data_IF_021040240295
#
_entry.id   IF_021040240295
#
_cell.length_a   1.000
_cell.length_b   1.000
_cell.length_c   1.000
_cell.angle_alpha   90.00
_cell.angle_beta   90.00
_cell.angle_gamma   90.00
#
_symmetry.space_group_name_H-M   'P 1'
#
loop_
_entity.id
_entity.type
_entity.pdbx_description
1 polymer ?
#
# COMPACT_ATOMS: atom_id res chain seq x y z
N UNK A 1 19.08 -1.83 -1.42
CA UNK A 1 20.02 -1.22 -0.02
C UNK A 1 20.53 -2.34 1.03
N UNK A 2 21.82 -1.13 0.86
CA UNK A 2 22.43 -1.91 2.03
C UNK A 2 21.37 -2.02 3.66
N UNK A 3 21.68 -3.48 4.09
CA UNK A 3 20.89 -3.63 5.69
C UNK A 3 20.90 -2.77 6.63
N UNK A 4 22.05 -1.68 6.65
CA UNK A 4 22.16 -0.83 7.45
C UNK A 4 21.59 0.24 7.60
N UNK A 5 21.61 1.20 6.19
CA UNK A 5 20.39 1.93 5.67
C UNK A 5 19.46 2.62 6.70
N UNK A 6 18.45 1.28 6.52
CA UNK A 6 17.29 1.57 6.79
C UNK A 6 17.16 2.01 8.37
N UNK A 7 18.40 1.10 8.96
CA UNK A 7 18.05 1.19 10.52
C UNK A 7 19.27 2.44 10.89
N UNK A 8 19.98 3.24 10.24
CA UNK A 8 20.10 4.46 10.26
C UNK A 8 19.14 5.57 10.04
N UNK A 9 18.44 5.56 8.90
CA UNK A 9 17.45 6.76 8.27
C UNK A 9 16.49 6.93 9.82
N UNK A 10 15.92 5.41 10.36
CA UNK A 10 14.92 5.26 10.92
C UNK A 10 15.48 5.55 12.73
N UNK A 11 17.09 5.68 13.35
CA UNK A 11 17.95 5.87 14.13
C UNK A 11 17.52 7.53 14.12
N UNK A 12 17.80 8.08 13.12
CA UNK A 12 17.94 9.32 13.13
C UNK A 12 16.28 10.14 13.17
N UNK A 13 15.49 9.37 12.62
CA UNK A 13 14.14 9.92 12.68
C UNK A 13 13.75 9.93 14.13
N UNK A 14 14.07 8.75 14.42
CA UNK A 14 13.58 8.45 16.24
C UNK A 14 14.28 9.18 17.32
N UNK A 15 15.93 9.64 16.51
CA UNK A 15 16.24 10.70 17.80
C UNK A 15 15.74 12.17 18.38
N UNK A 16 15.04 12.44 16.63
CA UNK A 16 14.52 14.38 16.57
C UNK A 16 13.36 14.33 16.93
N UNK A 17 12.84 13.53 16.37
CA UNK A 17 10.70 13.56 16.54
C UNK A 17 10.38 12.16 17.26
N UNK A 18 11.13 11.64 18.12
CA UNK A 18 10.69 10.47 18.80
C UNK A 18 9.25 10.68 19.39
N UNK A 19 8.62 11.99 19.84
CA UNK A 19 7.50 12.53 20.67
C UNK A 19 6.11 12.06 19.56
N UNK A 20 6.49 12.98 18.79
CA UNK A 20 5.97 13.05 17.22
C UNK A 20 5.25 11.61 16.68
N UNK A 21 6.17 10.50 16.47
CA UNK A 21 6.27 9.24 16.03
C UNK A 21 5.19 8.50 17.28
N UNK A 22 5.90 9.01 18.14
CA UNK A 22 4.65 8.08 19.21
C UNK A 22 3.20 8.09 19.16
N UNK A 23 2.78 10.00 19.21
CA UNK A 23 1.54 10.36 19.04
C UNK A 23 1.22 9.80 17.28
N UNK A 24 1.41 10.16 16.69
CA UNK A 24 1.66 9.32 14.83
C UNK A 24 0.68 7.69 15.24
N UNK A 25 1.52 7.00 15.72
CA UNK A 25 1.57 5.68 16.23
C UNK A 25 0.10 5.01 16.88
N UNK A 26 -0.08 5.84 18.36
CA UNK A 26 -1.03 6.04 18.92
C UNK A 26 -2.70 6.44 17.93
N UNK A 27 -2.06 7.11 17.23
CA UNK A 27 -3.69 7.65 16.33
C UNK A 27 -3.75 7.03 15.14
N UNK A 28 -2.78 6.10 14.70
CA UNK A 28 -3.04 4.82 14.09
C UNK A 28 -3.72 3.94 14.25
N UNK A 29 -3.53 4.16 15.83
CA UNK A 29 -3.76 2.32 16.66
C UNK A 29 -5.69 3.06 16.60
N UNK A 30 -5.15 4.10 17.32
CA UNK A 30 -6.94 5.00 17.37
C UNK A 30 -7.90 4.43 16.21
N UNK A 31 -7.26 5.29 15.14
CA UNK A 31 -8.22 5.65 13.79
C UNK A 31 -8.68 3.87 13.57
N UNK A 32 -7.54 2.80 13.68
CA UNK A 32 -8.28 1.45 13.52
C UNK A 32 -9.28 0.78 14.09
N UNK A 33 -9.12 1.09 15.44
CA UNK A 33 -10.36 0.67 16.45
C UNK A 33 -11.21 1.27 16.20
N UNK A 34 -11.15 2.46 16.36
CA UNK A 34 -12.43 3.69 15.72
C UNK A 34 -13.15 2.98 14.52
N UNK A 35 -12.43 2.47 13.14
CA UNK A 35 -12.99 1.93 12.50
C UNK A 35 -13.55 0.80 12.35
N UNK A 36 -13.12 0.08 12.88
CA UNK A 36 -13.36 -1.26 13.34
C UNK A 36 -15.00 -1.46 14.07
N UNK A 37 -14.82 -0.75 15.59
CA UNK A 37 -16.00 -0.56 16.33
C UNK A 37 -17.19 -0.08 15.78
N UNK A 38 -16.72 0.86 14.85
CA UNK A 38 -17.95 1.47 13.72
C UNK A 38 -18.25 0.61 12.88
N UNK A 39 -17.80 -0.58 12.67
CA UNK A 39 -18.38 -1.63 12.05
C UNK A 39 -18.57 -2.38 12.79
N UNK A 40 -18.17 -3.14 13.70
CA UNK A 40 -18.98 -3.70 14.71
C UNK A 40 -20.73 -3.82 15.01
N UNK A 41 -20.72 -2.45 14.82
CA UNK A 41 -22.02 -1.48 15.68
C UNK A 41 -23.09 -1.70 14.55
N UNK A 42 -22.45 -2.25 13.20
CA UNK A 42 -23.47 -2.83 12.37
C UNK A 42 -24.53 -4.52 12.60
N UNK A 43 -23.50 -5.20 13.81
CA UNK A 43 -24.52 -6.54 13.85
C UNK A 43 -25.05 -6.10 15.17
N UNK A 44 -25.08 -4.66 16.27
CA UNK A 44 -25.90 -4.03 17.88
C UNK A 44 -26.96 -3.42 16.47
N UNK A 45 -26.84 -2.62 15.32
CA UNK A 45 -27.84 -2.40 14.74
C UNK A 45 -28.84 -2.48 14.49
N UNK A 46 -28.31 -3.85 13.43
CA UNK A 46 -29.43 -4.41 13.00
C UNK A 46 -30.02 -5.70 14.29
N UNK A 47 -29.17 -6.03 15.15
CA UNK A 47 -29.72 -7.03 16.18
C UNK A 47 -30.90 -6.45 17.09
N UNK A 48 -30.54 -5.33 18.11
CA UNK A 48 -30.90 -4.85 18.97
C UNK A 48 -31.96 -3.37 18.62
N UNK A 49 -31.24 -3.30 17.59
CA UNK A 49 -32.59 -1.93 17.50
C UNK A 49 -33.60 -2.15 15.66
N UNK A 50 -32.73 -2.37 14.60
CA UNK A 50 -33.96 -3.26 13.55
C UNK A 50 -34.44 -4.31 13.96
N UNK A 51 -34.24 -4.92 14.04
CA UNK A 51 -35.08 -6.27 13.97
C UNK A 51 -36.26 -6.25 14.92
N UNK A 52 -35.58 -5.75 16.26
CA UNK A 52 -36.51 -5.46 17.23
C UNK A 52 -38.12 -4.18 16.97
N UNK A 53 -37.54 -3.37 16.31
CA UNK A 53 -38.30 -2.28 15.62
C UNK A 53 -39.22 -2.77 14.64
N UNK A 54 -38.50 -3.61 13.36
CA UNK A 54 -39.85 -4.58 12.30
C UNK A 54 -40.83 -4.99 13.04
N UNK A 55 -40.25 -5.59 14.61
CA UNK A 55 -41.62 -6.67 14.76
C UNK A 55 -42.48 -6.06 16.25
N UNK A 56 -42.02 -4.43 16.12
CA UNK A 56 -43.18 -3.72 17.04
C UNK A 56 -44.43 -3.13 16.72
N UNK A 57 -45.36 -2.98 17.04
CA UNK A 57 -46.93 -2.84 16.20
C UNK A 57 -46.60 -1.08 16.82
N UNK A 58 -45.66 -0.34 17.31
CA UNK A 58 -45.32 1.20 17.84
C UNK A 58 -43.94 1.25 17.88
N UNK A 59 -43.42 1.71 16.84
CA UNK A 59 -41.70 1.43 16.98
C UNK A 59 -41.59 2.86 17.22
N UNK A 60 -40.53 2.88 18.55
CA UNK A 60 -39.63 4.28 19.01
C UNK A 60 -37.87 4.04 18.63
N UNK A 61 -37.92 5.18 18.02
CA UNK A 61 -36.55 5.67 17.47
C UNK A 61 -35.96 6.18 18.39
N UNK A 62 -36.08 6.46 20.04
CA UNK A 62 -35.28 7.53 20.63
C UNK A 62 -33.79 6.22 21.13
N UNK A 63 -33.98 4.98 20.99
CA UNK A 63 -33.17 4.41 21.59
C UNK A 63 -32.16 4.53 20.24
N UNK A 64 -32.51 4.34 19.22
CA UNK A 64 -31.84 4.17 17.96
C UNK A 64 -31.28 5.63 17.42
N UNK A 65 -31.29 6.41 18.06
CA UNK A 65 -30.88 7.97 17.76
C UNK A 65 -29.68 8.01 18.39
N UNK A 66 -29.96 7.72 20.40
CA UNK A 66 -28.87 7.32 20.67
C UNK A 66 -27.87 7.10 20.11
N UNK A 67 -27.71 5.83 19.77
CA UNK A 67 -26.86 4.60 19.27
C UNK A 67 -26.06 5.42 17.97
N UNK A 68 -27.35 6.12 17.35
CA UNK A 68 -26.63 6.43 15.46
C UNK A 68 -25.59 7.68 16.55
N UNK A 69 -26.06 8.31 17.05
CA UNK A 69 -25.06 9.26 17.83
C UNK A 69 -23.82 8.88 18.37
N UNK A 70 -23.98 8.04 18.90
CA UNK A 70 -22.90 7.35 19.77
C UNK A 70 -22.02 6.83 18.66
N UNK A 71 -21.86 6.25 17.83
CA UNK A 71 -21.16 5.82 16.55
C UNK A 71 -20.76 6.76 15.75
N UNK A 72 -21.45 7.70 15.24
CA UNK A 72 -20.92 9.03 14.84
C UNK A 72 -20.11 9.75 15.70
N UNK A 73 -20.13 9.69 16.64
CA UNK A 73 -18.96 10.42 17.72
C UNK A 73 -17.89 9.54 17.53
N UNK A 74 -18.19 8.17 17.31
CA UNK A 74 -16.26 7.07 17.17
C UNK A 74 -15.62 7.03 15.74
N UNK A 75 -16.90 7.38 14.66
CA UNK A 75 -16.08 7.92 13.60
C UNK A 75 -15.47 9.29 13.57
N UNK A 76 -15.98 10.58 13.99
CA UNK A 76 -15.40 11.16 14.43
C UNK A 76 -14.33 11.43 15.34
N UNK A 77 -14.26 10.78 15.81
CA UNK A 77 -12.73 10.47 16.71
C UNK A 77 -11.65 9.90 16.02
N UNK A 78 -11.88 8.62 14.82
CA UNK A 78 -11.44 8.29 13.99
C UNK A 78 -10.44 9.06 12.44
N UNK A 79 -11.65 10.16 12.33
CA UNK A 79 -11.27 11.76 11.43
C UNK A 79 -10.39 12.24 11.88
N UNK A 80 -10.26 12.44 13.21
CA UNK A 80 -9.75 13.32 14.55
C UNK A 80 -8.09 12.86 13.94
N UNK A 81 -7.76 11.24 14.76
CA UNK A 81 -7.41 10.84 14.41
C UNK A 81 -6.19 10.31 13.47
N UNK A 82 -7.34 10.53 12.32
CA UNK A 82 -6.52 10.46 10.71
C UNK A 82 -6.41 11.42 10.68
N UNK A 83 -6.87 12.63 10.59
CA UNK A 83 -6.27 14.06 10.18
C UNK A 83 -4.74 14.47 11.50
N UNK A 84 -5.00 14.30 12.17
CA UNK A 84 -3.97 14.37 13.12
C UNK A 84 -2.77 13.93 13.07
N UNK A 85 -2.57 12.23 12.61
CA UNK A 85 -1.12 11.14 11.91
C UNK A 85 -0.86 11.94 10.54
N UNK A 86 -1.54 12.36 9.71
CA UNK A 86 -1.40 12.42 8.43
C UNK A 86 -0.92 14.05 8.73
N UNK A 87 -1.14 15.05 9.39
CA UNK A 87 -0.85 16.53 10.02
C UNK A 87 0.74 16.62 10.32
N UNK A 88 0.63 15.72 11.29
CA UNK A 88 2.07 15.27 12.21
C UNK A 88 3.51 14.91 11.11
N UNK A 89 2.55 13.78 10.59
CA UNK A 89 3.91 13.09 9.35
C UNK A 89 4.28 14.25 8.43
N UNK A 90 3.72 15.25 7.79
CA UNK A 90 3.87 16.10 7.06
C UNK A 90 4.79 17.37 7.55
N UNK A 91 4.72 17.01 9.10
CA UNK A 91 5.58 18.25 9.84
C UNK A 91 7.20 17.54 10.02
N UNK A 92 7.25 16.36 10.28
CA UNK A 92 7.95 15.24 10.44
C UNK A 92 8.84 15.09 9.39
N UNK A 93 8.24 14.75 7.88
CA UNK A 93 8.81 14.47 7.15
C UNK A 93 9.49 16.06 6.49
N UNK A 94 8.87 17.55 6.16
CA UNK A 94 9.40 18.27 5.37
C UNK A 94 10.87 18.67 6.93
N UNK A 95 10.81 18.71 8.34
CA UNK A 95 11.89 18.83 8.64
C UNK A 95 12.91 18.26 9.12
N UNK A 96 12.65 16.46 8.86
CA UNK A 96 13.55 15.93 8.20
C UNK A 96 14.45 16.17 7.42
N UNK A 97 13.11 16.26 6.45
CA UNK A 97 14.38 16.68 4.85
C UNK A 97 14.91 17.96 4.69
N UNK A 98 14.37 18.78 5.20
CA UNK A 98 15.08 19.82 5.59
C UNK A 98 16.37 20.03 6.01
N UNK A 99 16.82 19.14 7.12
CA UNK A 99 17.81 19.00 7.96
C UNK A 99 19.18 17.90 7.54
N UNK A 100 18.34 16.90 6.28
CA UNK A 100 19.19 16.21 5.52
C UNK A 100 19.70 17.19 4.71
N UNK A 101 19.03 18.02 3.76
CA UNK A 101 19.46 18.83 3.01
C UNK A 101 20.79 19.50 3.54
N UNK A 102 20.30 20.17 4.17
CA UNK A 102 21.51 21.05 5.14
C UNK A 102 23.04 20.06 4.99
N UNK A 103 22.45 19.04 6.06
CA UNK A 103 23.63 18.28 6.17
C UNK A 103 24.41 17.91 4.49
N UNK A 104 23.75 17.20 4.10
CA UNK A 104 24.34 16.87 2.86
C UNK A 104 25.10 18.40 2.27
N UNK A 105 24.53 19.45 1.97
CA UNK A 105 25.10 20.56 1.45
C UNK A 105 26.23 20.62 2.09
N UNK A 106 26.80 20.60 3.53
CA UNK A 106 27.63 20.98 4.69
C UNK A 106 28.82 20.07 4.25
N UNK A 107 28.42 18.90 4.55
CA UNK A 107 29.15 18.11 3.82
C UNK A 107 29.73 18.13 2.17
N UNK A 108 28.53 18.41 1.56
CA UNK A 108 29.77 18.48 0.01
C UNK A 108 30.41 19.55 0.13
N UNK A 109 30.44 20.52 0.86
CA UNK A 109 31.05 22.03 0.80
C UNK A 109 32.58 21.12 1.11
N UNK A 110 32.54 20.48 2.47
CA UNK A 110 33.79 19.79 2.88
C UNK A 110 34.37 18.95 1.75
N UNK A 111 34.15 18.66 0.99
CA UNK A 111 34.64 17.21 -0.13
C UNK A 111 35.86 18.19 -0.80
N UNK A 112 36.65 17.57 -1.09
CA UNK A 112 38.14 17.67 -1.68
C UNK A 112 37.59 18.20 -3.58
N UNK A 113 38.52 19.20 -3.88
CA UNK A 113 38.02 19.39 -5.49
C UNK A 113 38.17 18.39 -6.46
N UNK A 114 39.05 17.57 -6.27
CA UNK A 114 39.18 16.41 -6.81
C UNK A 114 38.10 15.63 -6.95
N UNK A 115 36.60 15.77 -6.32
CA UNK A 115 35.68 14.91 -5.74
C UNK A 115 35.06 15.57 -7.42
N UNK A 116 34.87 16.70 -7.29
CA UNK A 116 33.90 17.13 -8.15
C UNK A 116 34.68 17.09 -9.67
N UNK A 117 36.18 17.11 -9.77
CA UNK A 117 36.43 16.44 -11.07
C UNK A 117 36.36 15.08 -11.78
N UNK A 118 36.06 14.45 -10.36
CA UNK A 118 35.74 12.77 -11.02
C UNK A 118 33.97 12.73 -10.86
N UNK A 119 33.79 13.60 -10.37
CA UNK A 119 31.96 13.03 -10.38
C UNK A 119 31.29 13.97 -11.00
N UNK A 120 30.15 13.86 -12.28
CA UNK A 120 29.69 14.53 -12.97
C UNK A 120 28.46 14.94 -11.89
N UNK A 121 28.30 16.36 -12.45
CA UNK A 121 27.43 17.52 -11.71
C UNK A 121 26.08 16.75 -11.58
N UNK A 122 25.54 16.47 -12.45
CA UNK A 122 24.29 15.58 -12.91
C UNK A 122 23.93 14.77 -11.93
N UNK A 123 24.80 13.64 -11.41
CA UNK A 123 24.49 12.78 -10.89
C UNK A 123 24.39 13.15 -8.97
N UNK A 124 25.26 14.06 -8.58
CA UNK A 124 25.13 15.05 -7.39
C UNK A 124 24.18 15.59 -7.25
N UNK A 125 23.56 16.18 -8.66
CA UNK A 125 22.16 17.02 -8.31
C UNK A 125 21.53 15.86 -8.85
N UNK A 126 21.57 14.40 -9.09
CA UNK A 126 20.40 13.52 -8.79
C UNK A 126 19.90 13.11 -7.45
N UNK A 127 20.97 13.34 -6.48
CA UNK A 127 20.92 12.69 -4.89
C UNK A 127 19.63 13.60 -4.31
N UNK A 128 20.67 14.81 -4.62
CA UNK A 128 19.62 16.18 -4.46
C UNK A 128 17.99 16.25 -4.48
N UNK A 129 17.56 15.96 -6.25
CA UNK A 129 16.39 15.54 -6.28
C UNK A 129 15.69 14.52 -6.25
N UNK A 130 16.25 13.78 -6.88
CA UNK A 130 15.03 11.66 -6.84
C UNK A 130 15.71 11.38 -5.63
N UNK A 131 16.83 11.03 -5.21
CA UNK A 131 16.90 10.35 -3.63
C UNK A 131 15.87 11.26 -2.26
N UNK A 132 16.18 12.10 -2.48
CA UNK A 132 15.45 13.35 -1.35
C UNK A 132 14.26 13.37 -1.90
N UNK A 133 13.54 13.49 -2.90
CA UNK A 133 11.91 13.12 -3.16
C UNK A 133 11.69 11.66 -2.61
N UNK A 134 12.18 10.58 -3.03
CA UNK A 134 11.90 8.87 -2.87
C UNK A 134 12.04 8.66 -0.90
N UNK A 135 13.11 9.58 -0.80
CA UNK A 135 13.18 9.53 1.02
C UNK A 135 11.63 10.25 1.55
N UNK A 136 11.44 11.47 0.84
CA UNK A 136 9.98 11.90 1.40
C UNK A 136 8.87 10.99 0.47
N UNK A 137 8.49 10.81 0.05
CA UNK A 137 7.68 9.24 -0.32
C UNK A 137 7.28 7.94 0.67
N UNK A 138 9.30 7.96 0.71
CA UNK A 138 9.30 6.71 2.10
C UNK A 138 8.77 6.60 3.46
N UNK A 139 9.12 8.21 3.84
CA UNK A 139 9.09 8.51 5.35
C UNK A 139 7.27 9.25 5.35
N UNK A 140 6.76 9.77 4.15
CA UNK A 140 5.41 10.52 4.26
C UNK A 140 4.67 9.91 4.16
N UNK A 141 4.72 8.25 3.35
CA UNK A 141 3.65 7.16 2.78
C UNK A 141 4.07 6.18 3.33
N UNK A 142 4.82 5.40 2.47
CA UNK A 142 5.35 4.04 2.67
C UNK A 142 4.98 3.35 4.53
N UNK A 143 5.94 4.05 4.99
CA UNK A 143 6.11 3.83 6.44
C UNK A 143 4.78 3.83 7.30
N UNK A 144 3.94 4.95 7.31
CA UNK A 144 2.69 4.80 7.93
C UNK A 144 1.76 4.88 7.35
N UNK A 145 1.55 3.96 6.08
CA UNK A 145 0.90 3.04 5.11
C UNK A 145 1.01 1.76 5.80
N UNK A 146 2.22 0.96 5.66
CA UNK A 146 2.49 -0.09 6.00
C UNK A 146 1.98 -0.02 7.86
N UNK A 147 2.31 0.36 8.57
CA UNK A 147 1.78 0.45 9.77
C UNK A 147 0.59 0.24 9.80
N UNK A 148 -0.12 1.55 9.06
CA UNK A 148 -1.72 0.93 9.54
C UNK A 148 -2.74 0.00 9.03
N UNK A 149 -1.87 -0.45 7.95
CA UNK A 149 -2.31 -1.62 7.21
C UNK A 149 -2.23 -2.90 8.26
N UNK A 150 -0.91 -2.85 8.52
CA UNK A 150 -0.69 -3.84 10.00
C UNK A 150 -1.79 -4.04 10.82
N UNK A 151 -1.77 -2.91 11.40
CA UNK A 151 -3.04 -2.10 12.48
C UNK A 151 -3.85 -2.77 12.26
N UNK A 152 -4.77 -2.22 11.12
CA UNK A 152 -6.11 -2.68 10.40
C UNK A 152 -5.91 -4.47 9.91
N UNK A 153 -5.35 -5.07 9.72
CA UNK A 153 -5.18 -6.65 9.77
C UNK A 153 -5.39 -6.90 10.92
N UNK A 154 -4.70 -6.55 12.34
CA UNK A 154 -4.57 -7.51 13.31
C UNK A 154 -5.98 -7.14 14.11
N UNK A 155 -6.23 -5.90 14.34
CA UNK A 155 -7.48 -5.08 14.78
C UNK A 155 -8.98 -5.83 13.99
N UNK A 156 -8.94 -6.24 12.93
CA UNK A 156 -9.95 -6.65 11.92
C UNK A 156 -9.93 -8.14 12.38
N UNK A 157 -9.06 -8.80 11.94
CA UNK A 157 -8.53 -10.37 12.42
C UNK A 157 -9.29 -10.30 14.13
N UNK A 158 -8.33 -10.00 15.25
CA UNK A 158 -9.54 -9.92 16.54
C UNK A 158 -10.83 -9.83 16.14
N UNK A 159 -11.46 -8.88 15.30
CA UNK A 159 -12.91 -8.99 15.44
C UNK A 159 -13.54 -9.95 14.87
N UNK A 160 -13.12 -10.39 13.77
CA UNK A 160 -13.51 -11.46 12.96
C UNK A 160 -13.56 -13.17 13.97
N UNK A 161 -12.54 -13.15 14.22
CA UNK A 161 -12.21 -14.21 15.79
C UNK A 161 -13.67 -13.97 16.77
N UNK A 162 -13.50 -12.82 17.72
CA UNK A 162 -14.81 -12.32 18.33
C UNK A 162 -16.46 -12.63 17.69
N UNK A 163 -16.58 -12.14 16.14
CA UNK A 163 -17.52 -12.79 15.60
C UNK A 163 -18.27 -13.63 15.61
N UNK A 164 -16.97 -14.56 14.96
CA UNK A 164 -17.46 -16.16 14.53
C UNK A 164 -16.06 -16.94 13.77
N UNK A 165 -15.60 -17.86 14.60
CA UNK A 165 -14.54 -18.59 14.33
C UNK A 165 -14.37 -19.51 12.93
N UNK A 166 -15.69 -19.98 12.92
CA UNK A 166 -16.28 -20.77 11.49
C UNK A 166 -15.68 -19.61 9.99
N UNK A 167 -16.09 -18.24 10.31
CA UNK A 167 -16.06 -18.02 9.09
C UNK A 167 -14.70 -17.01 9.20
N UNK A 168 -14.16 -16.87 10.17
CA UNK A 168 -12.65 -16.30 10.15
C UNK A 168 -11.88 -17.25 9.37
N UNK A 169 -11.78 -19.00 10.12
CA UNK A 169 -10.96 -19.31 9.48
C UNK A 169 -11.23 -19.84 7.85
N UNK A 170 -12.43 -19.58 7.57
CA UNK A 170 -12.32 -19.79 5.78
C UNK A 170 -12.39 -18.31 5.11
N UNK A 171 -11.96 -17.37 5.60
CA UNK A 171 -11.57 -16.34 5.21
C UNK A 171 -10.09 -16.27 5.09
N UNK A 172 -9.59 -17.11 6.66
CA UNK A 172 -8.15 -17.05 6.02
C UNK A 172 -7.70 -18.31 5.31
N UNK A 173 -8.67 -18.94 4.89
CA UNK A 173 -8.05 -19.86 4.04
C UNK A 173 -8.35 -19.02 2.06
N UNK A 174 -9.16 -18.35 2.39
CA UNK A 174 -9.62 -17.82 1.03
C UNK A 174 -8.23 -16.75 0.64
N UNK A 175 -7.75 -15.90 1.62
CA UNK A 175 -6.53 -14.95 2.32
C UNK A 175 -5.02 -15.86 1.53
N UNK A 176 -5.18 -17.29 1.98
CA UNK A 176 -3.94 -17.75 1.46
C UNK A 176 -3.74 -17.94 -0.20
N UNK A 177 -5.46 -18.21 -0.22
CA UNK A 177 -5.12 -18.63 -2.14
C UNK A 177 -5.31 -17.01 -2.17
N UNK A 178 -5.23 -16.07 -2.25
CA UNK A 178 -4.68 -14.80 -2.59
C UNK A 178 -3.44 -15.15 -2.41
N UNK A 179 -2.76 -14.87 -1.25
CA UNK A 179 -1.41 -14.41 -1.40
C UNK A 179 -0.32 -15.72 -1.96
N UNK A 180 -0.50 -16.51 -2.32
CA UNK A 180 -0.13 -17.83 -3.23
C UNK A 180 -0.66 -17.07 -4.68
N UNK A 181 -1.84 -16.52 -5.15
CA UNK A 181 -1.66 -16.08 -6.26
C UNK A 181 -0.89 -14.90 -7.02
N UNK A 182 -1.42 -13.88 -5.85
CA UNK A 182 -0.41 -12.66 -6.25
C UNK A 182 1.11 -12.98 -5.51
N UNK A 183 1.85 -13.86 -4.96
CA UNK A 183 3.17 -13.60 -5.27
C UNK A 183 3.53 -14.89 -6.43
N UNK A 184 2.41 -15.57 -7.30
CA UNK A 184 2.96 -15.87 -8.27
C UNK A 184 2.88 -14.91 -9.39
N UNK A 185 2.18 -13.93 -9.36
CA UNK A 185 1.71 -13.23 -10.54
C UNK A 185 2.84 -11.93 -10.65
N UNK A 186 2.97 -11.54 -9.14
CA UNK A 186 4.22 -10.37 -8.99
C UNK A 186 5.23 -11.14 -8.73
N UNK A 187 5.92 -12.66 -8.54
CA UNK A 187 6.99 -13.27 -9.11
C UNK A 187 7.55 -13.23 -10.83
N UNK A 188 6.12 -13.29 -11.40
CA UNK A 188 6.38 -12.89 -13.07
C UNK A 188 6.47 -12.01 -13.81
N UNK A 189 5.80 -11.02 -12.68
CA UNK A 189 6.38 -9.47 -13.41
C UNK A 189 7.34 -8.96 -13.38
N UNK A 190 7.66 -9.02 -12.07
CA UNK A 190 9.16 -8.93 -11.45
C UNK A 190 10.19 -9.13 -12.18
N UNK A 191 10.34 -10.87 -12.72
CA UNK A 191 11.22 -11.59 -14.09
C UNK A 191 11.36 -10.22 -15.22
N UNK A 192 10.40 -10.35 -15.49
CA UNK A 192 9.86 -9.57 -17.01
C UNK A 192 10.82 -7.89 -16.42
N UNK A 193 10.16 -7.36 -15.63
CA UNK A 193 11.02 -6.12 -15.22
C UNK A 193 12.45 -5.83 -15.15
N UNK A 194 13.05 -6.68 -14.76
CA UNK A 194 14.27 -7.33 -14.45
C UNK A 194 14.90 -6.91 -16.49
N UNK A 195 14.21 -7.87 -17.04
CA UNK A 195 14.67 -7.79 -18.25
C UNK A 195 14.28 -6.93 -18.95
N UNK A 196 13.01 -5.78 -18.82
CA UNK A 196 12.87 -4.90 -19.44
C UNK A 196 14.22 -3.51 -19.28
N UNK A 197 14.75 -3.69 -17.77
CA UNK A 197 15.37 -2.86 -17.66
C UNK A 197 16.96 -3.10 -17.84
N UNK A 198 16.96 -4.62 -18.36
CA UNK A 198 18.49 -4.60 -19.34
C UNK A 198 18.13 -4.30 -20.57
N UNK A 199 16.37 -4.46 -21.39
CA UNK A 199 16.80 -4.20 -22.63
C UNK A 199 16.43 -2.94 -22.74
N UNK A 200 16.13 -2.09 -21.97
CA UNK A 200 16.25 -0.47 -22.02
C UNK A 200 17.72 0.37 -22.04
N UNK A 201 18.47 -0.77 -21.27
CA UNK A 201 20.12 -0.77 -21.09
C UNK A 201 20.79 -0.35 -22.49
N UNK A 202 20.47 -1.48 -22.94
CA UNK A 202 20.54 -1.71 -24.67
C UNK A 202 20.54 -0.89 -25.22
N UNK A 203 19.49 -0.16 -25.80
CA UNK A 203 18.92 0.65 -25.82
C UNK A 203 19.25 2.02 -25.93
N UNK A 204 19.94 2.56 -24.50
CA UNK A 204 19.99 3.70 -24.13
C UNK A 204 21.28 3.88 -24.43
N UNK A 205 22.45 2.62 -24.46
CA UNK A 205 23.80 2.29 -24.59
C UNK A 205 23.78 2.55 -26.17
N UNK A 206 23.07 2.00 -27.20
CA UNK A 206 22.98 2.16 -28.49
C UNK A 206 22.64 3.36 -29.28
N UNK A 207 21.80 4.13 -28.31
CA UNK A 207 21.40 5.45 -28.38
C UNK A 207 22.57 6.48 -28.40
N UNK A 208 23.60 6.49 -27.37
CA UNK A 208 24.57 6.97 -27.09
C UNK A 208 25.65 6.68 -27.67
N UNK A 209 26.04 5.75 -28.13
CA UNK A 209 27.08 4.98 -29.46
C UNK A 209 26.39 5.66 -30.46
N UNK A 210 25.36 5.84 -31.28
CA UNK A 210 24.93 6.35 -32.47
C UNK A 210 25.09 8.11 -32.34
N UNK A 211 24.71 8.55 -31.50
CA UNK A 211 24.94 10.44 -31.29
C UNK A 211 26.38 10.88 -31.19
N UNK A 212 27.08 9.35 -30.58
CA UNK A 212 28.74 9.88 -30.04
C UNK A 212 29.35 9.70 -31.36
N UNK A 213 28.89 8.26 -32.17
CA UNK A 213 29.40 8.07 -33.82
C UNK A 213 28.91 8.58 -35.08
N UNK A 214 27.92 9.70 -34.34
CA UNK A 214 27.12 10.04 -35.91
C UNK A 214 27.66 10.27 -37.06
N UNK A 215 29.44 11.39 -36.86
CA UNK A 215 29.60 11.48 -38.14
C UNK A 215 30.32 10.48 -38.67
N UNK A 216 30.59 9.40 -38.13
CA UNK A 216 30.64 8.27 -39.06
C UNK A 216 30.27 7.36 -39.47
N UNK A 217 28.67 7.05 -39.14
CA UNK A 217 27.00 6.91 -39.51
C UNK A 217 27.43 7.43 -40.69
N UNK A 218 27.61 8.99 -40.98
CA UNK A 218 27.16 9.86 -41.94
C UNK A 218 28.37 9.44 -43.32
N UNK A 219 29.36 9.59 -42.74
CA UNK A 219 30.42 8.89 -43.67
C UNK A 219 30.64 7.81 -44.27
N UNK A 220 30.00 7.22 -43.55
CA UNK A 220 29.66 5.84 -44.23
C UNK A 220 28.23 5.16 -45.05
N UNK A 221 27.45 5.84 -44.67
CA UNK A 221 26.46 6.12 -45.40
C UNK A 221 25.48 4.90 -44.57
N UNK A 222 26.21 4.78 -43.12
CA UNK A 222 25.70 3.39 -42.63
C UNK A 222 23.93 3.61 -41.54
N UNK A 223 23.22 5.19 -42.19
CA UNK A 223 22.02 4.67 -41.78
C UNK A 223 21.19 4.13 -41.71
N UNK A 224 20.69 3.82 -42.74
CA UNK A 224 19.76 2.18 -42.80
C UNK A 224 20.20 1.24 -41.90
N UNK A 225 21.28 0.75 -41.76
CA UNK A 225 21.58 -0.57 -40.42
C UNK A 225 21.18 0.06 -39.23
N UNK A 226 22.04 1.17 -39.32
CA UNK A 226 21.80 1.46 -37.63
C UNK A 226 20.62 1.52 -37.42
N UNK A 227 19.24 2.45 -38.16
CA UNK A 227 17.90 2.36 -38.04
C UNK A 227 17.51 0.69 -37.76
N UNK A 228 17.55 -0.32 -39.03
CA UNK A 228 17.55 -1.59 -38.67
C UNK A 228 17.81 -2.06 -37.18
N UNK A 229 19.02 -2.47 -36.41
CA UNK A 229 19.39 -2.61 -35.81
C UNK A 229 18.55 -1.51 -34.03
N UNK A 230 18.42 -0.31 -34.15
CA UNK A 230 17.77 0.54 -33.35
C UNK A 230 16.20 -0.34 -33.38
N UNK A 231 15.55 -0.62 -34.44
CA UNK A 231 14.36 -1.22 -34.47
C UNK A 231 14.13 -2.86 -33.79
N UNK A 232 15.58 -3.09 -33.95
CA UNK A 232 15.85 -5.01 -33.21
C UNK A 232 15.66 -4.58 -31.69
N UNK A 233 16.21 -3.93 -31.10
CA UNK A 233 16.61 -3.75 -29.53
C UNK A 233 15.53 -2.88 -29.45
N UNK A 234 14.93 -2.35 -29.84
CA UNK A 234 13.71 -1.64 -28.98
C UNK A 234 11.94 -2.78 -29.19
N UNK A 235 12.45 -3.34 -30.39
CA UNK A 235 11.14 -4.61 -30.45
C UNK A 235 11.15 -5.45 -29.44
N UNK A 236 12.26 -5.68 -28.74
CA UNK A 236 12.85 -6.28 -27.56
C UNK A 236 12.37 -5.77 -26.47
N UNK A 237 13.00 -4.66 -26.02
CA UNK A 237 12.51 -4.01 -24.96
C UNK A 237 11.01 -3.60 -24.95
N UNK A 238 10.24 -3.42 -25.99
CA UNK A 238 8.54 -3.06 -26.32
C UNK A 238 8.16 -5.14 -25.98
N UNK A 239 8.75 -6.08 -26.24
CA UNK A 239 8.16 -6.99 -26.20
C UNK A 239 8.55 -7.41 -24.27
N UNK A 240 9.80 -7.23 -23.74
CA UNK A 240 9.94 -6.91 -22.07
C UNK A 240 8.83 -6.36 -21.89
N UNK A 241 8.69 -5.26 -22.18
CA UNK A 241 7.84 -3.99 -21.27
C UNK A 241 6.88 -4.74 -21.48
N UNK A 242 6.04 -5.03 -22.22
CA UNK A 242 4.15 -5.69 -22.85
C UNK A 242 4.41 -6.65 -21.79
N UNK A 243 4.88 -7.80 -21.52
CA UNK A 243 5.02 -8.60 -20.70
C UNK A 243 5.08 -8.29 -18.90
N UNK A 244 5.66 -7.14 -18.94
CA UNK A 244 6.38 -7.05 -17.18
C UNK A 244 4.87 -6.32 -16.73
N UNK A 245 4.54 -5.47 -17.68
CA UNK A 245 3.04 -4.61 -17.62
C UNK A 245 2.15 -5.41 -17.35
N UNK A 246 1.87 -6.37 -18.59
CA UNK A 246 0.56 -7.43 -18.47
C UNK A 246 0.32 -8.38 -17.46
N UNK A 247 1.61 -8.61 -16.85
CA UNK A 247 1.28 -9.31 -15.21
C UNK A 247 1.11 -8.50 -14.66
N UNK A 248 2.10 -7.03 -14.31
CA UNK A 248 1.43 -6.21 -13.33
C UNK A 248 0.26 -5.43 -13.12
N UNK A 249 -0.60 -5.41 -14.36
CA UNK A 249 -1.80 -5.40 -14.49
C UNK A 249 -2.31 -5.90 -14.06
N UNK A 250 -2.63 -7.11 -13.98
CA UNK A 250 -3.72 -7.77 -13.87
C UNK A 250 -3.90 -8.19 -12.65
N UNK A 251 -2.67 -7.99 -11.78
CA UNK A 251 -2.47 -8.64 -10.65
C UNK A 251 -3.26 -7.62 -9.40
N UNK A 252 -3.60 -6.52 -9.90
CA UNK A 252 -4.70 -5.83 -8.95
C UNK A 252 -6.13 -6.22 -9.28
N UNK A 253 -6.73 -6.00 -10.12
CA UNK A 253 -7.93 -6.71 -10.84
C UNK A 253 -8.27 -8.39 -10.33
N UNK A 254 -7.26 -9.07 -10.59
CA UNK A 254 -7.42 -10.84 -9.76
C UNK A 254 -7.65 -10.55 -8.47
N UNK A 255 -6.49 -9.54 -7.78
CA UNK A 255 -6.62 -9.65 -6.15
C UNK A 255 -8.36 -9.10 -5.86
N UNK A 256 -8.41 -8.21 -6.59
CA UNK A 256 -9.86 -7.59 -5.69
C UNK A 256 -11.13 -8.48 -5.69
N UNK A 257 -11.23 -9.31 -7.28
CA UNK A 257 -11.46 -10.43 -7.56
C UNK A 257 -12.07 -11.71 -6.36
N UNK A 258 -10.54 -12.15 -6.17
CA UNK A 258 -10.82 -13.38 -5.43
C UNK A 258 -11.17 -12.58 -3.96
N UNK A 259 -11.16 -11.01 -3.59
CA UNK A 259 -11.73 -10.52 -2.19
C UNK A 259 -13.32 -10.95 -2.38
N UNK A 260 -13.92 -10.58 -3.55
CA UNK A 260 -15.47 -10.41 -3.90
C UNK A 260 -15.57 -11.79 -3.53
N UNK A 261 -14.71 -12.92 -4.14
CA UNK A 261 -15.17 -14.14 -4.27
C UNK A 261 -14.99 -14.43 -2.70
N UNK A 262 -14.52 -14.09 -2.04
CA UNK A 262 -13.98 -14.77 -0.25
C UNK A 262 -15.59 -14.03 -0.08
N UNK A 263 -15.85 -12.72 -0.05
CA UNK A 263 -17.21 -12.34 0.32
C UNK A 263 -18.18 -13.04 0.03
N UNK A 264 -18.30 -13.20 -1.09
CA UNK A 264 -19.70 -14.03 -1.32
C UNK A 264 -19.29 -16.05 -0.91
N UNK A 265 -18.78 -16.38 -0.65
CA UNK A 265 -18.54 -17.54 -0.37
C UNK A 265 -18.58 -17.53 1.65
N UNK A 266 -18.23 -16.15 2.13
CA UNK A 266 -18.67 -16.41 3.43
C UNK A 266 -19.85 -15.89 3.92
N UNK A 267 -20.55 -15.00 2.37
CA UNK A 267 -22.15 -14.89 2.49
C UNK A 267 -23.06 -15.60 2.69
N UNK A 268 -22.66 -17.07 1.52
CA UNK A 268 -23.38 -17.95 1.64
C UNK A 268 -23.27 -19.25 2.58
N UNK A 269 -22.32 -19.02 3.38
CA UNK A 269 -21.81 -20.13 4.22
C UNK A 269 -22.02 -20.02 5.77
N UNK A 270 -22.13 -17.65 5.65
CA UNK A 270 -22.74 -17.58 7.06
C UNK A 270 -24.21 -17.79 7.21
N UNK A 271 -25.27 -17.26 5.56
CA UNK A 271 -26.35 -17.32 5.48
C UNK A 271 -26.66 -19.04 5.86
N UNK A 272 -26.26 -19.91 5.65
CA UNK A 272 -26.55 -21.87 5.75
C UNK A 272 -26.30 -21.42 7.67
N UNK A 273 -25.36 -21.23 7.87
CA UNK A 273 -25.11 -21.74 9.25
C UNK A 273 -26.24 -20.59 10.01
N UNK A 274 -26.45 -19.31 9.76
CA UNK A 274 -27.72 -18.55 10.41
C UNK A 274 -29.13 -19.20 10.46
N UNK A 275 -29.31 -20.12 9.52
CA UNK A 275 -30.83 -20.28 9.21
C UNK A 275 -30.87 -21.92 9.30
N UNK A 276 -29.77 -22.79 10.00
CA UNK A 276 -29.54 -23.65 10.62
C UNK A 276 -29.42 -23.54 11.72
N UNK A 277 -29.26 -22.43 12.40
CA UNK A 277 -29.03 -21.91 13.98
C UNK A 277 -27.76 -22.04 14.78
N UNK A 278 -26.98 -22.63 13.61
CA UNK A 278 -25.82 -22.81 14.26
C UNK A 278 -24.84 -21.60 14.78
N UNK A 279 -23.79 -21.82 15.62
CA UNK A 279 -23.08 -20.68 16.09
C UNK A 279 -23.42 -19.16 16.44
N UNK A 280 -24.81 -19.41 17.24
CA UNK A 280 -25.57 -18.16 17.38
C UNK A 280 -25.61 -16.69 16.24
N UNK A 281 -25.16 -17.45 15.05
CA UNK A 281 -24.71 -16.25 13.66
C UNK A 281 -26.61 -15.73 13.08
N UNK A 282 -26.24 -14.58 14.13
CA UNK A 282 -27.24 -13.11 13.20
C UNK A 282 -27.51 -13.08 12.65
N UNK A 283 -28.28 -12.33 11.69
CA UNK A 283 -28.44 -11.29 10.53
C UNK A 283 -27.70 -10.11 10.98
N UNK A 284 -27.23 -9.46 11.39
CA UNK A 284 -26.89 -8.73 12.20
C UNK A 284 -25.05 -8.76 12.45
N UNK A 285 -24.71 -10.08 13.11
CA UNK A 285 -23.10 -11.14 13.17
C UNK A 285 -22.79 -10.72 11.65
N UNK A 286 -23.32 -11.77 10.22
CA UNK A 286 -23.13 -11.94 9.08
C UNK A 286 -22.60 -10.76 8.39
N UNK A 287 -23.45 -9.60 8.20
CA UNK A 287 -23.70 -8.44 7.84
C UNK A 287 -22.35 -7.87 8.87
N UNK A 288 -21.73 -7.25 9.85
CA UNK A 288 -20.77 -7.01 10.51
C UNK A 288 -19.46 -7.65 10.22
N UNK A 289 -19.48 -9.00 10.39
CA UNK A 289 -18.48 -9.86 9.52
C UNK A 289 -18.05 -9.71 7.86
N UNK A 290 -19.22 -9.88 7.30
CA UNK A 290 -18.72 -9.69 5.57
C UNK A 290 -18.16 -8.45 5.62
N UNK A 291 -18.65 -7.17 6.33
CA UNK A 291 -17.69 -5.90 6.00
C UNK A 291 -16.59 -5.69 6.42
N UNK A 292 -15.95 -6.64 8.17
CA UNK A 292 -14.99 -6.76 7.99
C UNK A 292 -14.15 -7.76 7.22
N UNK A 293 -14.53 -8.37 6.57
CA UNK A 293 -14.23 -9.47 5.66
C UNK A 293 -13.35 -8.37 4.47
N UNK A 294 -14.20 -7.62 4.10
CA UNK A 294 -13.62 -6.49 3.26
C UNK A 294 -12.60 -5.96 3.45
N UNK A 295 -12.63 -5.61 4.37
CA UNK A 295 -11.73 -4.12 5.43
C UNK A 295 -10.21 -5.49 5.29
N UNK A 296 -10.53 -6.57 5.82
CA UNK A 296 -9.08 -7.24 5.95
C UNK A 296 -8.43 -7.89 4.98
N UNK A 297 -9.16 -7.94 3.37
CA UNK A 297 -8.72 -7.99 2.06
C UNK A 297 -7.80 -7.04 1.48
N UNK A 298 -8.34 -5.79 2.33
CA UNK A 298 -8.06 -4.85 1.16
C UNK A 298 -6.42 -3.80 1.74
N UNK A 299 -5.98 -3.85 2.71
CA UNK A 299 -4.77 -3.67 3.07
C UNK A 299 -3.51 -4.59 2.25
N UNK A 300 -3.82 -5.90 1.86
CA UNK A 300 -2.89 -6.79 1.48
C UNK A 300 -2.75 -6.31 -0.08
N UNK A 301 -3.66 -6.14 -0.81
CA UNK A 301 -3.47 -5.35 -2.24
C UNK A 301 -2.40 -4.11 -2.03
N UNK A 302 -2.45 -3.25 -0.71
CA UNK A 302 -2.01 -1.97 -0.67
C UNK A 302 -0.55 -2.27 0.08
N UNK A 303 -0.63 -3.65 0.76
CA UNK A 303 0.76 -3.52 0.63
C UNK A 303 1.89 -4.63 -0.01
N UNK A 304 0.85 -5.49 -1.11
CA UNK A 304 1.53 -5.99 -2.37
C UNK A 304 2.29 -4.62 -3.38
N UNK A 305 1.30 -3.56 -3.43
CA UNK A 305 1.75 -2.31 -4.18
C UNK A 305 2.77 -1.71 -4.20
N UNK A 306 3.18 -1.69 -2.65
CA UNK A 306 4.49 -0.82 -1.45
C UNK A 306 5.63 -1.83 -1.57
N UNK A 307 5.63 -2.88 -1.99
CA UNK A 307 6.63 -4.24 -2.31
C UNK A 307 7.32 -4.13 -3.91
N UNK A 308 6.55 -3.57 -4.44
CA UNK A 308 6.58 -3.80 -6.05
C UNK A 308 7.32 -2.42 -6.58
#
# INVERSE_FOLDING_TARGET
MKEGTMKRLLKMLWSKYKIHLIIVFLCIVGNALFNVQGTMFMQTLIDDYIVPLLKSSSPDFSGLFHALIRVGSLYACGVVCAFTFNRIMVYVTQGFLRDLRINMFEHMESLPIRYFDRTPHGDTMSVYTNDIDTLRQLISQSIPQLISSCMTIVTTFISMIILNIPLTVLSVCMLMVMLVVSRKLGSLSGKFFVKQQSDLGKVNGYIEEMISGQKVVKVFNHEDQSIADFRKLNDELRESAYQAHKFANILMPVTVQLGNISYIICAIVGAILALNGHFALTIGTLVAFLTLNKSFNQPIGQISQQIN
#
